data_IF_374333888535
#
_entry.id   IF_374333888535
#
_cell.length_a   1.000
_cell.length_b   1.000
_cell.length_c   1.000
_cell.angle_alpha   90.00
_cell.angle_beta   90.00
_cell.angle_gamma   90.00
#
_symmetry.space_group_name_H-M   'P 1'
#
loop_
_entity.id
_entity.type
_entity.pdbx_description
1 polymer ?
#
# COMPACT_ATOMS: atom_id res chain seq x y z
N UNK A 1 13.02 17.64 25.48
CA UNK A 1 13.29 16.98 24.46
C UNK A 1 12.20 16.66 23.59
N UNK A 2 10.83 15.73 23.53
CA UNK A 2 10.30 15.94 22.11
C UNK A 2 9.09 17.26 22.57
N UNK A 3 9.23 17.94 23.19
CA UNK A 3 8.70 19.32 23.41
C UNK A 3 9.27 20.23 22.87
N UNK A 4 11.05 20.34 22.43
CA UNK A 4 11.56 21.31 22.00
C UNK A 4 11.38 20.96 20.65
N UNK A 5 11.38 20.20 19.71
CA UNK A 5 11.12 19.77 18.88
C UNK A 5 9.93 20.70 17.91
N UNK A 6 9.23 21.53 18.69
CA UNK A 6 8.05 22.00 18.66
C UNK A 6 7.66 22.34 16.98
N UNK A 7 7.02 22.57 16.37
CA UNK A 7 6.45 22.84 14.86
C UNK A 7 7.20 22.98 13.60
N UNK A 8 8.90 23.19 14.01
CA UNK A 8 10.00 23.32 13.03
C UNK A 8 10.18 22.35 12.15
N UNK A 9 9.26 21.18 12.31
CA UNK A 9 9.22 19.76 11.18
C UNK A 9 7.92 19.57 10.94
N UNK A 10 8.14 19.55 9.85
CA UNK A 10 6.72 18.79 8.91
C UNK A 10 6.80 17.29 9.13
N UNK A 11 7.60 16.81 9.29
CA UNK A 11 7.53 15.20 9.78
C UNK A 11 8.76 15.11 10.75
N UNK A 12 7.90 14.19 12.24
CA UNK A 12 9.07 14.23 13.16
C UNK A 12 8.75 12.79 13.85
N UNK A 13 10.10 11.79 13.47
CA UNK A 13 9.98 10.47 14.00
C UNK A 13 10.57 10.29 15.56
N UNK A 14 10.06 9.46 15.88
CA UNK A 14 11.14 8.59 17.05
C UNK A 14 11.44 7.46 16.94
N UNK A 15 12.50 6.98 16.32
CA UNK A 15 13.25 5.71 16.27
C UNK A 15 13.46 4.82 17.61
N UNK A 16 12.63 3.92 17.85
CA UNK A 16 12.88 3.20 18.74
C UNK A 16 13.64 1.51 18.75
N UNK A 17 14.48 1.40 19.37
CA UNK A 17 15.11 -0.11 19.33
C UNK A 17 14.64 -0.54 20.13
N UNK A 18 13.86 -1.83 19.65
CA UNK A 18 13.35 -2.77 20.72
C UNK A 18 14.32 -3.79 21.07
N UNK A 19 14.87 -3.88 22.04
CA UNK A 19 16.20 -4.86 22.69
C UNK A 19 15.54 -5.58 23.65
N UNK A 20 14.48 -5.42 23.91
CA UNK A 20 14.24 -6.30 25.48
C UNK A 20 12.68 -7.42 24.85
N UNK A 21 12.79 -8.23 25.59
CA UNK A 21 11.70 -9.37 25.67
C UNK A 21 10.29 -8.58 25.95
N UNK A 22 10.46 -7.92 27.25
CA UNK A 22 9.25 -7.52 27.64
C UNK A 22 9.10 -5.99 27.04
N UNK A 23 9.06 -5.63 25.91
CA UNK A 23 9.15 -4.45 25.29
C UNK A 23 7.35 -3.81 25.15
N UNK A 24 6.15 -4.68 25.37
CA UNK A 24 5.33 -4.17 25.34
C UNK A 24 4.51 -3.02 26.07
N UNK A 25 5.19 -3.05 27.58
CA UNK A 25 4.64 -1.69 28.08
C UNK A 25 5.25 -0.62 27.95
N UNK A 26 6.66 -0.60 27.58
CA UNK A 26 7.87 0.59 27.12
C UNK A 26 7.27 1.17 25.72
N UNK A 27 6.69 0.43 24.76
CA UNK A 27 6.60 0.76 23.56
C UNK A 27 5.25 1.58 23.82
N UNK A 28 4.32 0.92 24.34
CA UNK A 28 3.03 1.42 24.54
C UNK A 28 3.18 3.11 25.06
N UNK A 29 4.01 3.03 25.82
CA UNK A 29 4.19 4.30 26.54
C UNK A 29 5.01 5.40 25.73
N UNK A 30 5.80 5.17 25.24
CA UNK A 30 6.52 5.67 24.27
C UNK A 30 5.80 6.20 22.61
N UNK A 31 4.85 5.48 22.13
CA UNK A 31 3.97 5.51 21.31
C UNK A 31 3.13 6.16 21.49
N UNK A 32 2.37 6.18 22.80
CA UNK A 32 1.38 7.45 23.60
C UNK A 32 1.88 8.72 23.99
N UNK A 33 3.12 8.69 24.03
CA UNK A 33 4.23 9.86 23.89
C UNK A 33 4.57 10.48 22.63
N UNK A 34 4.68 9.73 21.74
CA UNK A 34 4.73 10.35 20.41
C UNK A 34 3.61 11.05 19.87
N UNK A 35 2.26 10.31 19.94
CA UNK A 35 1.33 10.68 19.47
C UNK A 35 0.65 12.16 20.08
N UNK A 36 1.22 11.95 21.62
CA UNK A 36 0.43 13.41 22.35
C UNK A 36 1.24 14.76 21.67
N UNK A 37 3.02 14.33 21.34
CA UNK A 37 3.64 15.61 20.62
C UNK A 37 3.37 14.99 19.00
N UNK A 38 2.67 14.99 18.46
CA UNK A 38 2.61 14.72 16.55
C UNK A 38 3.52 13.76 16.08
N UNK A 39 4.52 13.09 16.71
CA UNK A 39 5.39 12.27 16.00
C UNK A 39 4.80 11.07 15.52
N UNK A 40 5.73 10.32 14.58
CA UNK A 40 5.09 9.05 14.03
C UNK A 40 6.39 8.45 15.05
N UNK A 41 6.28 7.14 15.58
CA UNK A 41 7.28 6.24 15.85
C UNK A 41 7.47 5.07 14.80
N UNK A 42 9.04 4.76 14.88
CA UNK A 42 9.45 3.72 14.35
C UNK A 42 10.18 2.67 14.98
N UNK A 43 9.52 1.29 14.81
CA UNK A 43 10.58 0.43 15.76
C UNK A 43 11.21 -0.22 15.02
N UNK A 44 12.05 -0.65 15.60
CA UNK A 44 13.44 -1.45 14.76
C UNK A 44 13.75 -2.68 16.04
N UNK A 45 13.88 -3.80 15.56
CA UNK A 45 14.08 -4.99 16.62
C UNK A 45 15.98 -5.74 16.59
N UNK A 46 16.69 -4.42 15.83
CA UNK A 46 18.07 -4.46 15.66
C UNK A 46 18.89 -3.42 15.44
N UNK A 47 19.74 -3.10 15.39
CA UNK A 47 20.25 -1.96 15.17
C UNK A 47 20.99 -1.78 13.46
N UNK A 48 20.85 -2.61 12.54
CA UNK A 48 21.04 -3.32 11.13
C UNK A 48 19.82 -2.72 10.50
N UNK A 49 18.54 -3.26 11.14
CA UNK A 49 17.47 -2.35 10.72
C UNK A 49 17.23 -1.16 11.07
N UNK A 50 17.24 -0.59 12.05
CA UNK A 50 17.18 0.69 12.55
C UNK A 50 18.28 1.83 11.66
N UNK A 51 19.58 1.33 11.17
CA UNK A 51 20.42 1.71 10.34
C UNK A 51 19.89 2.14 8.80
N UNK A 52 18.96 1.07 8.06
CA UNK A 52 18.53 0.49 6.83
C UNK A 52 17.34 1.84 6.94
N UNK A 53 16.80 1.85 7.98
CA UNK A 53 15.71 2.98 8.12
C UNK A 53 15.85 3.85 8.06
N UNK A 54 17.35 4.77 8.92
CA UNK A 54 17.74 5.81 8.52
C UNK A 54 18.10 6.21 7.39
N UNK A 55 18.95 5.18 6.56
CA UNK A 55 19.34 5.06 5.31
C UNK A 55 18.35 5.68 4.03
N UNK A 56 16.97 4.83 4.51
CA UNK A 56 15.82 4.86 3.74
C UNK A 56 15.04 6.60 3.62
N UNK A 57 15.11 6.73 4.80
CA UNK A 57 14.32 7.79 5.36
C UNK A 57 15.35 8.90 4.43
N UNK A 58 16.47 8.74 4.64
CA UNK A 58 17.14 9.83 3.75
C UNK A 58 17.30 9.83 2.33
N UNK A 59 17.32 8.46 2.04
CA UNK A 59 17.54 8.61 0.75
C UNK A 59 16.05 8.93 -0.28
N UNK A 60 15.25 9.04 0.50
CA UNK A 60 13.16 9.22 0.10
C UNK A 60 12.68 10.31 0.37
N UNK A 61 13.95 11.38 1.55
CA UNK A 61 13.27 12.50 2.01
C UNK A 61 13.22 13.94 1.03
N UNK A 62 13.04 13.56 -0.41
CA UNK A 62 13.14 14.19 -1.84
C UNK A 62 12.40 13.97 -2.80
N UNK A 63 12.34 12.51 -2.35
CA UNK A 63 11.51 11.56 -3.95
C UNK A 63 10.47 11.98 -4.01
N UNK A 64 10.09 12.53 -5.16
CA UNK A 64 8.89 12.43 -5.51
C UNK A 64 7.44 11.20 -5.18
N UNK A 65 6.16 11.46 -4.81
CA UNK A 65 5.32 10.83 -4.38
C UNK A 65 5.12 9.42 -5.50
N UNK A 66 5.47 10.00 -7.00
CA UNK A 66 5.45 9.20 -7.93
C UNK A 66 5.86 7.78 -7.94
N UNK A 67 6.79 7.70 -6.82
CA UNK A 67 7.35 6.29 -6.80
C UNK A 67 6.69 5.10 -6.15
N UNK A 68 5.01 6.10 -5.13
CA UNK A 68 4.15 5.19 -4.60
C UNK A 68 2.57 5.06 -5.45
N UNK A 69 2.71 6.06 -6.51
CA UNK A 69 1.47 5.57 -7.07
C UNK A 69 1.50 4.18 -8.23
N UNK A 70 0.26 3.84 -8.50
CA UNK A 70 -0.16 2.61 -8.50
C UNK A 70 0.63 2.82 -10.23
N UNK A 71 1.77 1.84 -10.57
CA UNK A 71 2.25 1.97 -12.16
C UNK A 71 0.58 0.84 -13.13
N UNK A 72 -0.26 1.36 -13.17
CA UNK A 72 -1.13 0.83 -14.29
C UNK A 72 -0.35 1.16 -15.67
N UNK A 73 0.21 0.20 -16.84
CA UNK A 73 0.50 0.01 -18.10
C UNK A 73 -0.19 0.82 -18.63
N UNK A 74 -1.67 1.26 -18.19
CA UNK A 74 -2.40 1.82 -18.95
C UNK A 74 -3.11 0.91 -20.01
N UNK A 75 -3.02 0.08 -20.14
CA UNK A 75 -3.20 -1.13 -21.18
C UNK A 75 -4.93 -1.22 -20.71
N UNK A 76 -5.63 -1.39 -21.89
CA UNK A 76 -6.96 -1.41 -21.60
C UNK A 76 -7.19 -2.97 -21.02
N UNK A 77 -6.59 -4.40 -21.63
CA UNK A 77 -6.63 -5.38 -21.15
C UNK A 77 -6.46 -5.29 -19.22
N UNK A 78 -5.74 -4.83 -18.91
CA UNK A 78 -5.67 -4.41 -17.17
C UNK A 78 -6.53 -3.72 -17.01
N UNK A 79 -7.09 -2.71 -17.13
CA UNK A 79 -8.29 -1.63 -16.79
C UNK A 79 -9.35 -2.50 -16.72
N UNK A 80 -9.58 -3.44 -17.82
CA UNK A 80 -10.74 -4.04 -17.95
C UNK A 80 -10.42 -5.95 -16.97
N UNK A 81 -9.61 -6.18 -16.71
CA UNK A 81 -9.81 -7.07 -15.58
C UNK A 81 -9.59 -6.55 -14.59
N UNK A 82 -8.94 -5.44 -13.96
CA UNK A 82 -9.65 -4.70 -12.42
C UNK A 82 -10.82 -4.09 -12.35
N UNK A 83 -11.25 -3.72 -13.83
CA UNK A 83 -12.78 -3.66 -13.20
C UNK A 83 -13.74 -4.95 -13.12
N UNK A 84 -13.35 -5.68 -14.06
CA UNK A 84 -14.71 -6.76 -13.78
C UNK A 84 -14.23 -8.23 -12.60
N UNK A 85 -12.72 -8.16 -11.87
CA UNK A 85 -12.59 -8.40 -10.91
C UNK A 85 -13.12 -8.26 -9.66
N UNK A 86 -13.90 -7.14 -9.75
CA UNK A 86 -14.27 -6.49 -8.81
C UNK A 86 -15.94 -7.38 -8.23
N UNK A 87 -16.46 -7.81 -9.45
CA UNK A 87 -17.74 -8.93 -8.90
C UNK A 87 -17.06 -10.24 -9.25
N UNK A 88 -17.14 -10.63 -7.88
CA UNK A 88 -16.96 -12.37 -7.61
C UNK A 88 -18.31 -12.97 -8.07
N UNK A 89 -17.73 -14.08 -8.78
CA UNK A 89 -16.54 -15.16 -8.72
C UNK A 89 -15.91 -14.74 -9.70
N UNK A 90 -15.39 -13.72 -10.44
CA UNK A 90 -15.02 -13.47 -11.82
C UNK A 90 -12.98 -13.51 -11.52
N UNK A 91 -12.65 -14.12 -11.77
CA UNK A 91 -10.80 -14.21 -11.78
C UNK A 91 -10.31 -13.32 -13.17
N UNK A 92 -8.84 -13.32 -13.38
CA UNK A 92 -8.22 -12.55 -14.34
C UNK A 92 -8.29 -13.42 -15.62
N UNK A 93 -8.29 -15.12 -15.69
CA UNK A 93 -8.36 -16.12 -16.75
C UNK A 93 -9.67 -15.84 -17.11
N UNK A 94 -10.95 -15.54 -16.23
CA UNK A 94 -12.27 -15.43 -16.87
C UNK A 94 -12.60 -14.08 -17.59
N UNK A 95 -12.09 -12.83 -16.99
CA UNK A 95 -12.04 -11.95 -17.92
C UNK A 95 -11.09 -11.97 -19.38
N UNK A 96 -10.08 -12.58 -19.39
CA UNK A 96 -9.34 -12.91 -20.75
C UNK A 96 -10.35 -13.92 -21.46
N UNK A 97 -10.74 -14.46 -20.81
CA UNK A 97 -11.65 -15.52 -21.68
C UNK A 97 -12.97 -14.20 -22.25
N UNK A 98 -13.38 -13.84 -21.96
CA UNK A 98 -14.87 -13.02 -22.05
C UNK A 98 -14.21 -11.67 -22.97
N UNK A 99 -12.70 -11.57 -22.70
CA UNK A 99 -12.29 -10.29 -23.73
C UNK A 99 -12.10 -11.15 -25.30
N UNK A 100 -11.20 -12.37 -25.09
CA UNK A 100 -11.34 -12.96 -26.30
C UNK A 100 -12.68 -13.50 -27.22
N UNK A 101 -13.44 -13.67 -26.59
CA UNK A 101 -14.70 -14.27 -27.16
C UNK A 101 -16.00 -12.94 -27.15
N UNK A 102 -16.07 -12.13 -26.59
CA UNK A 102 -16.85 -10.79 -27.29
C UNK A 102 -15.95 -9.71 -27.39
N UNK A 103 -14.71 -9.49 -27.36
CA UNK A 103 -13.52 -8.76 -27.97
C UNK A 103 -13.82 -7.13 -27.78
N UNK A 104 -14.95 -7.07 -26.99
CA UNK A 104 -15.59 -5.86 -26.66
C UNK A 104 -16.30 -5.55 -24.74
N UNK A 105 -16.09 -4.64 -24.28
CA UNK A 105 -17.16 -4.73 -22.86
C UNK A 105 -18.23 -3.86 -23.48
N UNK A 106 -18.73 -2.89 -24.34
CA UNK A 106 -20.00 -3.04 -24.89
C UNK A 106 -20.71 -4.20 -24.84
N UNK A 107 -19.98 -5.57 -25.97
CA UNK A 107 -20.52 -6.54 -26.67
C UNK A 107 -20.69 -7.46 -25.23
N UNK A 108 -19.82 -7.38 -24.08
CA UNK A 108 -19.95 -8.65 -22.69
C UNK A 108 -21.62 -7.79 -22.24
N UNK A 109 -21.73 -6.78 -21.72
CA UNK A 109 -22.83 -5.72 -21.39
C UNK A 109 -24.47 -6.27 -21.86
N UNK A 110 -23.77 -6.51 -23.36
CA UNK A 110 -25.25 -6.68 -24.44
C UNK A 110 -25.38 -7.91 -24.38
N UNK A 111 -24.68 -8.62 -24.02
CA UNK A 111 -24.19 -10.29 -24.03
C UNK A 111 -25.67 -11.27 -23.74
N UNK A 112 -26.51 -12.11 -24.05
CA UNK A 112 -27.63 -12.73 -23.24
C UNK A 112 -26.80 -13.61 -22.37
N UNK A 113 -27.96 -13.83 -21.28
CA UNK A 113 -27.68 -15.04 -20.06
C UNK A 113 -26.81 -16.35 -20.65
N UNK A 114 -27.33 -17.17 -22.25
CA UNK A 114 -26.94 -18.28 -22.47
C UNK A 114 -25.72 -18.00 -23.51
N UNK A 115 -25.52 -16.93 -24.20
CA UNK A 115 -24.20 -16.60 -24.44
C UNK A 115 -22.82 -16.52 -23.32
N UNK A 116 -22.96 -15.53 -22.09
CA UNK A 116 -22.22 -15.71 -21.07
C UNK A 116 -21.81 -16.64 -20.55
N UNK A 117 -22.92 -17.60 -20.58
CA UNK A 117 -23.05 -19.37 -20.22
C UNK A 117 -22.08 -19.79 -20.62
N UNK A 118 -22.36 -20.06 -22.31
CA UNK A 118 -21.14 -20.50 -23.36
C UNK A 118 -19.50 -20.07 -22.93
N UNK A 119 -19.10 -18.73 -22.21
CA UNK A 119 -17.73 -19.05 -21.87
C UNK A 119 -17.59 -20.05 -20.76
N UNK A 120 -16.08 -20.59 -21.34
CA UNK A 120 -15.52 -21.74 -20.42
C UNK A 120 -15.02 -21.46 -18.91
#
# INVERSE_FOLDING_TARGET
RLRELSNSFTLRLVLLLVDSDNAEGPVLDVTRTAILHDCTALLAWSVAEAARYLETLRAYARKPADLIKERNDGAFSSQLAECLTLVRPLNKSDVGTLHATFGSLAKMMLASQEELATCP
#
